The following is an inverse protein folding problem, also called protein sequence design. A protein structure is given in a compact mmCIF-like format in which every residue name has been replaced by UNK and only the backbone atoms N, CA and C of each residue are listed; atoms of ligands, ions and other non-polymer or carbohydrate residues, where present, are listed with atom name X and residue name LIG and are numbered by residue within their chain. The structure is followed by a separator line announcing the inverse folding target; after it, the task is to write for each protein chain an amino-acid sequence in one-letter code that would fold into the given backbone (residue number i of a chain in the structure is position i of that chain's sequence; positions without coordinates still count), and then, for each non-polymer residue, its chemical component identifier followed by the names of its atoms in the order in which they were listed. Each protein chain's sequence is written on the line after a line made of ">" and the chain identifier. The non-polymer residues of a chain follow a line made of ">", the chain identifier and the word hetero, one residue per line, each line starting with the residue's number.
data_IF_276569093094
#
_entry.id   IF_276569093094
#
_cell.length_a   1.000
_cell.length_b   1.000
_cell.length_c   1.000
_cell.angle_alpha   90.00
_cell.angle_beta   90.00
_cell.angle_gamma   90.00
#
_symmetry.space_group_name_H-M   'P 1'
#
loop_
_entity.id
_entity.type
_entity.pdbx_description
1 polymer ?
#
# COMPACT_ATOMS: atom_id res chain seq x y z
N UNK A 1 -21.99 20.98 27.58
CA UNK A 1 -21.65 21.33 26.24
C UNK A 1 -19.43 21.37 26.28
N UNK A 2 -19.22 20.87 27.14
CA UNK A 2 -18.11 20.68 26.95
C UNK A 2 -17.27 19.04 26.53
N UNK A 3 -18.02 18.00 26.47
CA UNK A 3 -17.97 16.84 26.04
C UNK A 3 -17.98 16.80 24.63
N UNK A 4 -19.20 17.21 23.59
CA UNK A 4 -19.15 17.14 22.51
C UNK A 4 -17.82 17.46 21.38
N UNK A 5 -16.97 19.24 21.56
CA UNK A 5 -15.89 18.85 20.74
C UNK A 5 -15.08 17.50 21.15
N UNK A 6 -14.76 17.32 22.04
CA UNK A 6 -13.84 16.18 22.51
C UNK A 6 -14.53 14.94 21.82
N UNK A 7 -15.06 14.51 21.49
CA UNK A 7 -16.33 13.09 20.44
C UNK A 7 -16.04 13.77 19.00
N UNK A 8 -16.70 14.91 18.74
CA UNK A 8 -16.04 15.40 17.37
C UNK A 8 -14.89 15.21 16.91
N UNK A 9 -13.52 15.80 17.73
CA UNK A 9 -12.13 15.80 17.20
C UNK A 9 -11.72 13.83 17.67
N UNK A 10 -12.31 13.14 18.56
CA UNK A 10 -11.83 11.37 18.61
C UNK A 10 -12.47 11.08 17.52
N UNK A 11 -13.65 11.17 16.73
CA UNK A 11 -14.33 10.70 15.40
C UNK A 11 -13.41 10.88 14.35
N UNK A 12 -12.97 12.44 14.03
CA UNK A 12 -12.38 12.73 12.86
C UNK A 12 -10.91 11.95 12.97
N UNK A 13 -10.51 11.81 14.19
CA UNK A 13 -8.88 11.24 13.95
C UNK A 13 -9.05 9.47 13.78
N UNK A 14 -10.15 8.90 14.21
CA UNK A 14 -10.56 7.86 13.98
C UNK A 14 -10.72 7.57 12.18
N UNK A 15 -11.39 8.11 11.98
CA UNK A 15 -11.61 8.48 10.29
C UNK A 15 -10.36 9.11 9.40
N UNK A 16 -9.07 9.22 10.10
CA UNK A 16 -7.87 9.30 8.97
C UNK A 16 -7.20 8.29 9.35
N UNK A 17 -7.33 7.47 10.36
CA UNK A 17 -6.48 6.32 10.34
C UNK A 17 -7.28 4.75 9.62
N UNK A 18 -8.49 4.99 8.98
CA UNK A 18 -9.32 3.80 8.62
C UNK A 18 -8.70 3.71 7.33
N UNK A 19 -8.12 4.10 6.21
CA UNK A 19 -8.01 4.16 4.89
C UNK A 19 -6.81 3.34 4.80
N UNK A 20 -5.65 2.95 5.61
CA UNK A 20 -4.41 2.16 4.77
C UNK A 20 -5.05 0.96 5.98
N UNK A 21 -5.16 -0.59 5.06
CA UNK A 21 -4.72 -1.68 5.29
C UNK A 21 -3.80 -1.99 5.34
N UNK A 22 -2.50 -1.61 5.95
CA UNK A 22 -1.28 -1.89 5.95
C UNK A 22 -1.32 -4.05 6.14
N UNK A 23 -2.27 -4.49 6.44
CA UNK A 23 -2.10 -6.24 6.68
C UNK A 23 -2.45 -6.53 5.31
N UNK A 24 -1.27 -7.63 5.15
CA UNK A 24 -1.97 -8.72 3.84
C UNK A 24 -3.56 -9.32 4.04
N UNK A 25 -4.30 -9.68 2.95
CA UNK A 25 -5.42 -10.43 3.39
C UNK A 25 -5.35 -11.92 4.23
N UNK A 26 -6.57 -11.81 4.57
CA UNK A 26 -7.05 -13.58 5.23
C UNK A 26 -6.72 -14.54 4.37
N UNK A 27 -5.70 -15.12 4.98
CA UNK A 27 -5.08 -16.37 4.21
C UNK A 27 -3.76 -16.34 3.17
N UNK A 28 -3.70 -14.85 3.17
CA UNK A 28 -2.67 -14.91 2.22
C UNK A 28 -0.84 -15.00 3.13
N UNK A 29 0.24 -15.65 2.61
CA UNK A 29 1.42 -15.62 3.46
C UNK A 29 2.27 -15.03 2.74
N UNK A 30 3.42 -14.03 3.11
CA UNK A 30 4.08 -13.12 2.48
C UNK A 30 5.57 -14.02 2.67
N UNK A 31 6.61 -13.99 1.85
CA UNK A 31 7.86 -14.17 1.77
C UNK A 31 8.23 -14.11 3.43
N UNK A 32 8.99 -14.51 4.27
CA UNK A 32 10.16 -14.66 4.92
C UNK A 32 11.40 -14.13 5.00
N UNK A 33 12.05 -13.54 5.83
CA UNK A 33 13.66 -13.73 5.58
C UNK A 33 13.90 -12.77 4.30
N UNK A 34 13.17 -11.76 3.99
CA UNK A 34 13.09 -10.86 2.65
C UNK A 34 14.37 -10.29 2.63
N UNK A 35 15.41 -10.20 1.54
CA UNK A 35 16.23 -9.56 1.15
C UNK A 35 15.90 -8.49 0.38
N UNK A 36 15.84 -7.41 0.99
CA UNK A 36 15.62 -5.85 0.00
C UNK A 36 16.56 -5.45 -1.00
N UNK A 37 17.76 -5.72 -0.52
CA UNK A 37 19.09 -5.28 -1.37
C UNK A 37 19.11 -6.23 -2.55
N UNK A 38 18.43 -7.36 -2.94
CA UNK A 38 18.02 -8.70 -3.83
C UNK A 38 17.04 -7.73 -4.57
N UNK A 39 16.15 -7.50 -4.12
CA UNK A 39 15.01 -7.18 -4.68
C UNK A 39 15.31 -5.75 -5.54
N UNK A 40 15.88 -4.43 -5.46
CA UNK A 40 16.34 -3.88 -5.84
C UNK A 40 16.66 -3.83 -7.62
N UNK A 41 16.07 -2.80 -8.49
CA UNK A 41 16.22 -2.84 -9.84
C UNK A 41 15.42 -2.62 -10.36
N UNK A 42 15.34 -3.22 -11.75
CA UNK A 42 13.79 -3.22 -12.66
C UNK A 42 13.48 -4.12 -12.64
N UNK A 43 11.56 -4.86 -12.55
CA UNK A 43 10.98 -5.84 -12.65
C UNK A 43 10.18 -5.39 -13.96
N UNK A 44 9.87 -6.56 -14.92
CA UNK A 44 8.93 -6.16 -16.11
C UNK A 44 7.61 -7.37 -15.75
N UNK A 45 6.57 -6.12 -15.49
CA UNK A 45 5.38 -6.24 -15.23
C UNK A 45 4.57 -7.75 -16.43
N UNK A 46 4.38 -8.60 -15.64
CA UNK A 46 4.38 -9.84 -16.88
C UNK A 46 2.82 -9.95 -16.89
N UNK A 47 2.05 -9.84 -15.54
CA UNK A 47 0.43 -9.62 -15.11
C UNK A 47 0.01 -9.08 -14.43
N UNK A 48 -1.18 -8.11 -14.41
CA UNK A 48 -1.75 -7.44 -13.61
C UNK A 48 -3.19 -7.77 -13.37
N UNK A 49 -3.94 -7.52 -12.28
CA UNK A 49 -5.52 -7.46 -12.66
C UNK A 49 -5.81 -6.03 -12.91
N UNK A 50 -7.06 -5.50 -13.94
CA UNK A 50 -6.92 -4.09 -14.34
C UNK A 50 -7.55 -3.47 -13.60
N UNK A 51 -6.79 -2.23 -13.47
CA UNK A 51 -7.43 -1.24 -12.52
C UNK A 51 -6.90 0.03 -13.27
N UNK A 52 -7.64 1.00 -13.03
CA UNK A 52 -7.93 2.69 -13.90
C UNK A 52 -6.50 3.39 -14.13
N UNK A 53 -5.80 3.00 -12.86
CA UNK A 53 -4.51 3.69 -13.26
C UNK A 53 -3.65 2.98 -13.44
N UNK A 54 -3.45 2.01 -14.18
CA UNK A 54 -2.58 1.15 -15.22
C UNK A 54 -3.55 0.75 -16.89
N UNK A 55 -4.39 0.72 -17.16
CA UNK A 55 -5.21 0.26 -17.68
C UNK A 55 -4.87 1.27 -19.55
N UNK A 56 -4.50 0.10 -20.02
CA UNK A 56 -4.13 0.55 -21.47
C UNK A 56 -2.59 0.58 -21.25
N UNK A 57 -2.03 0.50 -20.50
CA UNK A 57 -0.44 0.41 -20.29
C UNK A 57 0.18 -0.70 -21.27
N UNK A 58 1.07 -0.32 -21.88
CA UNK A 58 2.19 -2.21 -22.22
C UNK A 58 3.74 -1.60 -21.93
N UNK A 59 4.28 -2.44 -22.00
CA UNK A 59 5.77 -2.31 -21.60
C UNK A 59 6.02 -2.13 -20.53
N UNK A 60 5.22 -2.43 -19.13
CA UNK A 60 5.40 -1.42 -18.24
C UNK A 60 6.95 -2.26 -17.52
N UNK A 61 7.09 -1.55 -16.58
CA UNK A 61 8.15 -1.63 -15.73
C UNK A 61 8.03 -1.08 -14.64
N UNK A 62 8.75 -1.36 -13.50
CA UNK A 62 8.75 -0.62 -12.19
C UNK A 62 10.58 -0.83 -11.68
N UNK A 63 11.02 -0.35 -11.22
CA UNK A 63 12.41 0.28 -10.53
C UNK A 63 12.33 0.55 -9.08
N UNK A 64 13.38 -0.54 -8.38
CA UNK A 64 12.96 -0.17 -6.57
C UNK A 64 14.57 0.47 -6.11
N UNK A 65 14.18 1.33 -5.98
CA UNK A 65 15.95 1.81 -5.07
C UNK A 65 15.86 1.91 -3.77
N UNK A 66 16.93 2.43 -3.15
CA UNK A 66 16.89 2.22 -1.53
C UNK A 66 16.48 3.53 -1.31
N UNK A 67 15.97 4.24 -0.73
CA UNK A 67 15.88 5.71 0.05
C UNK A 67 17.19 6.40 0.47
N UNK A 68 17.74 7.44 0.68
CA UNK A 68 18.98 7.56 0.71
C UNK A 68 18.66 8.41 2.50
#
# INVERSE_FOLDING_TARGET
>A
MRILPVIAAVTAAFLVVACSSPTPPPGVTVVSNFDAQRFLGTWYEIARMDHQFERGLEKVTVSYERDG
#
